data_IF_172625839748
#
_entry.id   IF_172625839748
#
_cell.length_a   1.000
_cell.length_b   1.000
_cell.length_c   1.000
_cell.angle_alpha   90.00
_cell.angle_beta   90.00
_cell.angle_gamma   90.00
#
_symmetry.space_group_name_H-M   'P 1'
#
loop_
_entity.id
_entity.type
_entity.pdbx_description
1 polymer ?
#
# COMPACT_ATOMS: atom_id res chain seq x y z
N UNK A 1 -31.81 0.82 29.47
CA UNK A 1 -31.57 0.59 29.45
C UNK A 1 -30.93 1.56 29.58
N UNK A 2 -30.96 1.96 30.06
CA UNK A 2 -30.21 2.70 29.74
C UNK A 2 -29.04 3.12 29.71
N UNK A 3 -28.22 2.80 29.86
CA UNK A 3 -26.63 2.48 29.76
C UNK A 3 -26.45 2.52 27.91
N UNK A 4 -26.62 2.11 27.82
CA UNK A 4 -26.15 2.28 26.29
C UNK A 4 -25.35 2.91 25.71
N UNK A 5 -25.78 4.47 25.95
CA UNK A 5 -25.32 5.92 25.59
C UNK A 5 -24.00 5.10 25.32
N UNK A 6 -23.30 4.96 26.30
CA UNK A 6 -22.06 5.14 26.37
C UNK A 6 -21.33 4.36 25.69
N UNK A 7 -21.34 3.14 24.85
CA UNK A 7 -20.72 2.97 24.10
C UNK A 7 -21.21 2.82 23.03
N UNK A 8 -22.02 3.29 22.70
CA UNK A 8 -22.52 3.94 21.30
C UNK A 8 -21.07 4.76 20.59
N UNK A 9 -20.82 5.53 21.65
CA UNK A 9 -19.86 6.68 21.20
C UNK A 9 -18.29 5.87 21.36
N UNK A 10 -18.04 4.41 21.26
CA UNK A 10 -16.95 4.16 21.17
C UNK A 10 -17.80 2.59 19.81
N UNK A 11 -17.88 3.37 18.33
CA UNK A 11 -18.74 3.02 18.00
C UNK A 11 -17.29 2.66 16.80
N UNK A 12 -17.27 1.24 17.10
CA UNK A 12 -16.25 -0.16 16.45
C UNK A 12 -16.15 0.79 14.77
N UNK A 13 -14.90 0.40 14.17
CA UNK A 13 -15.05 0.46 12.57
C UNK A 13 -15.46 0.00 12.14
N UNK A 14 -16.72 0.35 11.01
CA UNK A 14 -17.17 -0.17 10.10
C UNK A 14 -17.13 -1.04 9.45
N UNK A 15 -17.99 -2.33 9.63
CA UNK A 15 -17.29 -3.68 8.79
C UNK A 15 -16.96 -3.24 7.65
N UNK A 16 -16.97 -2.10 7.05
CA UNK A 16 -16.83 -2.25 4.96
C UNK A 16 -15.48 -2.49 4.90
N UNK A 17 -15.22 -2.92 3.60
CA UNK A 17 -13.78 -2.92 3.31
C UNK A 17 -13.10 -2.13 2.50
N UNK A 18 -12.39 -1.74 2.04
CA UNK A 18 -11.85 -1.08 0.37
C UNK A 18 -10.80 -1.78 0.18
N UNK A 19 -11.08 -2.15 -1.05
CA UNK A 19 -10.12 -2.64 -2.20
C UNK A 19 -10.24 -2.13 -3.89
N UNK A 20 -9.52 -2.70 -5.09
CA UNK A 20 -8.94 -1.65 -6.15
C UNK A 20 -10.13 -2.45 -7.15
N UNK A 21 -9.73 -2.26 -7.87
CA UNK A 21 -10.54 -3.05 -9.16
C UNK A 21 -9.46 -3.09 -10.11
N UNK A 22 -8.31 -2.40 -10.37
CA UNK A 22 -7.84 -2.12 -11.57
C UNK A 22 -6.44 -1.92 -11.42
N UNK A 23 -5.48 -2.26 -12.34
CA UNK A 23 -4.20 -1.46 -11.89
C UNK A 23 -3.73 -0.35 -12.33
N UNK A 24 -3.19 0.13 -11.05
CA UNK A 24 -2.59 1.70 -11.12
C UNK A 24 -0.99 1.85 -10.73
N UNK A 25 -0.84 2.85 -11.35
CA UNK A 25 1.15 3.25 -10.56
C UNK A 25 1.01 4.57 -9.80
N UNK A 26 1.71 4.41 -8.78
CA UNK A 26 2.15 5.84 -8.30
C UNK A 26 3.39 6.01 -7.67
N UNK A 27 4.02 7.49 -7.96
CA UNK A 27 5.55 7.51 -7.71
C UNK A 27 5.51 8.51 -6.85
N UNK A 28 6.33 8.78 -5.71
CA UNK A 28 6.26 9.51 -4.45
C UNK A 28 7.42 9.98 -4.27
N UNK A 29 7.67 11.23 -3.78
CA UNK A 29 9.03 11.61 -3.27
C UNK A 29 8.49 12.37 -2.30
N UNK A 30 9.41 11.54 -1.10
CA UNK A 30 9.29 12.42 0.18
C UNK A 30 10.34 13.23 0.33
N UNK A 31 10.63 14.69 0.47
CA UNK A 31 11.63 15.12 0.45
C UNK A 31 11.44 16.56 1.74
N UNK A 32 12.29 16.58 2.64
CA UNK A 32 12.26 17.47 3.89
C UNK A 32 13.69 18.27 4.26
N UNK A 33 13.63 19.22 4.30
CA UNK A 33 14.64 19.91 4.65
C UNK A 33 14.43 20.97 5.34
N UNK A 34 15.05 21.14 6.99
CA UNK A 34 14.45 22.24 7.58
C UNK A 34 15.60 21.73 9.22
N UNK A 35 16.00 23.14 8.50
CA UNK A 35 17.09 23.09 9.88
C UNK A 35 17.68 22.36 10.69
N UNK A 36 18.27 21.40 10.14
CA UNK A 36 19.00 19.76 10.65
C UNK A 36 19.10 18.70 9.71
N UNK A 37 19.02 17.58 10.21
CA UNK A 37 19.31 16.33 9.40
C UNK A 37 17.84 16.88 8.26
N UNK A 38 18.19 16.00 7.19
CA UNK A 38 17.20 16.38 5.52
C UNK A 38 16.75 15.02 5.98
N UNK A 39 15.45 14.77 5.28
CA UNK A 39 14.90 13.26 5.17
C UNK A 39 14.39 13.29 3.36
N UNK A 40 14.64 11.96 3.29
CA UNK A 40 14.32 11.82 1.49
C UNK A 40 14.53 10.50 1.06
N UNK A 41 13.01 10.37 0.66
CA UNK A 41 13.00 8.67 0.17
C UNK A 41 12.10 9.03 -1.21
N UNK A 42 12.44 7.77 -2.32
CA UNK A 42 11.48 8.27 -3.37
C UNK A 42 11.20 6.78 -3.77
N UNK A 43 9.76 6.54 -4.09
CA UNK A 43 9.56 5.15 -4.26
C UNK A 43 8.25 5.18 -5.60
N UNK A 44 8.73 4.32 -6.37
CA UNK A 44 7.85 4.13 -7.53
C UNK A 44 6.93 2.65 -7.26
N UNK A 45 6.07 2.43 -7.16
CA UNK A 45 5.02 1.32 -7.00
C UNK A 45 4.03 0.94 -8.11
N UNK A 46 3.11 -0.17 -8.19
CA UNK A 46 2.04 -0.37 -9.23
C UNK A 46 1.58 -1.30 -8.39
N UNK A 47 0.00 -1.17 -7.82
CA UNK A 47 -0.80 -1.55 -7.19
C UNK A 47 -1.51 -2.57 -8.08
N UNK A 48 -2.54 -4.02 -7.74
CA UNK A 48 -3.37 -3.95 -8.77
C UNK A 48 -4.46 -5.16 -7.49
N UNK A 49 -5.54 -5.49 -7.83
CA UNK A 49 -5.94 -6.34 -6.75
C UNK A 49 -5.54 -7.84 -6.77
N UNK A 50 -5.80 -8.37 -5.87
CA UNK A 50 -4.54 -9.78 -5.39
C UNK A 50 -6.25 -10.93 -5.67
N UNK A 51 -5.83 -12.06 -6.22
CA UNK A 51 -6.92 -13.04 -6.11
C UNK A 51 -5.90 -13.93 -6.59
N UNK A 52 -7.08 -15.49 -6.03
CA UNK A 52 -6.09 -16.54 -6.05
C UNK A 52 -5.72 -17.10 -7.58
N UNK A 53 -4.53 -17.21 -7.44
CA UNK A 53 -4.50 -17.88 -9.09
C UNK A 53 -3.87 -16.45 -9.84
N UNK A 54 -3.19 -15.52 -9.18
CA UNK A 54 -2.72 -14.12 -9.84
C UNK A 54 -1.95 -14.61 -10.68
N UNK A 55 -1.17 -15.34 -10.77
CA UNK A 55 0.51 -15.71 -11.24
C UNK A 55 1.38 -14.17 -10.25
N UNK A 56 2.67 -14.77 -10.88
CA UNK A 56 3.65 -13.55 -10.89
C UNK A 56 3.10 -11.98 -11.46
N UNK A 57 3.69 -11.49 -10.81
CA UNK A 57 3.70 -9.59 -11.36
C UNK A 57 5.30 -9.76 -12.50
N UNK A 58 4.69 -9.73 -13.70
CA UNK A 58 5.91 -9.57 -14.79
C UNK A 58 5.57 -8.39 -15.77
N UNK A 59 4.09 -8.32 -16.54
CA UNK A 59 4.06 -7.40 -17.24
C UNK A 59 2.99 -6.71 -16.93
N UNK A 60 3.01 -5.37 -17.50
CA UNK A 60 2.39 -4.35 -16.92
C UNK A 60 1.80 -3.40 -18.10
N UNK A 61 0.53 -3.18 -18.06
CA UNK A 61 0.70 -1.95 -19.28
C UNK A 61 0.25 -0.63 -18.07
N UNK A 62 0.88 0.32 -17.99
CA UNK A 62 1.12 1.38 -16.85
C UNK A 62 0.28 2.44 -17.90
N UNK A 63 -0.59 3.16 -17.82
CA UNK A 63 -1.19 4.11 -17.90
C UNK A 63 0.07 5.41 -17.68
N UNK A 64 0.14 5.97 -18.79
CA UNK A 64 1.25 6.69 -19.38
C UNK A 64 2.61 6.48 -19.32
N UNK A 65 2.91 5.54 -18.99
CA UNK A 65 4.52 4.69 -19.36
C UNK A 65 4.39 3.47 -19.85
N UNK A 66 3.61 3.01 -20.46
CA UNK A 66 3.30 1.82 -21.41
C UNK A 66 3.80 0.39 -21.08
N UNK A 67 4.01 -0.20 -21.86
CA UNK A 67 4.63 -1.84 -21.36
C UNK A 67 5.53 -1.56 -20.14
N UNK A 68 5.71 -2.42 -19.33
CA UNK A 68 6.74 -2.17 -18.42
C UNK A 68 6.77 -3.66 -17.80
N UNK A 69 8.14 -4.47 -17.90
CA UNK A 69 8.20 -5.75 -17.21
C UNK A 69 9.09 -5.60 -16.46
N UNK A 70 8.81 -6.72 -15.32
CA UNK A 70 9.55 -6.24 -14.39
C UNK A 70 10.01 -7.85 -13.84
N UNK A 71 11.32 -7.71 -12.90
CA UNK A 71 11.54 -8.97 -12.35
C UNK A 71 11.50 -9.13 -11.06
N UNK A 72 10.31 -9.31 -10.66
CA UNK A 72 10.52 -9.81 -9.05
C UNK A 72 11.67 -10.65 -8.25
N UNK A 73 11.83 -9.61 -7.17
CA UNK A 73 13.05 -10.65 -6.34
C UNK A 73 13.00 -11.01 -5.23
N UNK A 74 12.36 -10.49 -4.50
CA UNK A 74 11.43 -10.66 -3.18
C UNK A 74 9.91 -11.03 -2.81
N UNK A 75 9.19 -11.72 -2.93
CA UNK A 75 8.00 -11.90 -2.44
C UNK A 75 7.61 -12.07 -0.69
N UNK A 76 6.88 -11.23 -0.60
CA UNK A 76 6.25 -11.90 0.79
C UNK A 76 4.63 -11.64 1.00
N UNK A 77 4.24 -12.27 2.02
CA UNK A 77 2.63 -12.61 1.51
C UNK A 77 1.57 -12.81 2.94
N UNK A 78 0.90 -11.83 2.96
CA UNK A 78 0.69 -11.55 4.32
C UNK A 78 -0.97 -11.42 4.75
N UNK A 79 -1.49 -12.50 5.68
CA UNK A 79 -2.60 -12.75 5.88
C UNK A 79 -3.25 -11.41 6.85
N UNK A 80 -3.94 -10.32 6.32
CA UNK A 80 -4.36 -9.21 7.25
C UNK A 80 -5.25 -9.89 8.12
N UNK A 81 -5.73 -8.92 9.19
CA UNK A 81 -6.18 -9.58 10.19
C UNK A 81 -7.67 -9.19 10.25
N UNK A 82 -8.06 -8.61 8.95
CA UNK A 82 -9.20 -7.80 8.79
C UNK A 82 -10.20 -9.01 7.53
N UNK A 83 -8.98 -9.80 7.19
CA UNK A 83 -9.92 -10.75 5.93
C UNK A 83 -8.44 -10.15 5.09
N UNK A 84 -8.76 -11.12 4.13
CA UNK A 84 -8.30 -10.44 2.86
C UNK A 84 -6.19 -10.91 2.74
N UNK A 85 -5.41 -11.13 1.49
CA UNK A 85 -3.81 -10.84 1.64
C UNK A 85 -3.81 -9.70 1.13
N UNK A 86 -2.45 -9.30 1.98
CA UNK A 86 -1.32 -8.39 1.01
C UNK A 86 -0.17 -9.24 0.52
N UNK A 87 0.00 -9.04 -0.84
CA UNK A 87 0.91 -9.28 -1.25
C UNK A 87 2.13 -8.24 -1.84
N UNK A 88 3.37 -8.03 -1.48
CA UNK A 88 4.45 -7.31 -1.49
C UNK A 88 5.65 -8.26 -2.31
N UNK A 89 6.38 -7.46 -3.12
CA UNK A 89 7.14 -7.53 -4.38
C UNK A 89 7.93 -6.26 -4.08
N UNK A 90 9.27 -7.21 -4.23
CA UNK A 90 10.00 -5.99 -4.24
C UNK A 90 10.95 -6.72 -6.05
N UNK A 91 11.11 -5.64 -6.79
CA UNK A 91 11.71 -5.67 -8.05
C UNK A 91 12.84 -4.52 -8.79
N UNK A 92 12.84 -4.34 -7.57
CA UNK A 92 14.70 -2.81 -7.90
C UNK A 92 15.31 -3.32 -8.76
N UNK A 93 16.33 -2.93 -8.70
CA UNK A 93 16.96 -3.03 -10.16
C UNK A 93 18.18 -1.82 -9.63
N UNK A 94 19.56 -2.72 -9.76
CA UNK A 94 20.46 -2.06 -9.34
C UNK A 94 20.71 -0.98 -8.31
N UNK A 95 20.16 -1.33 -7.17
CA UNK A 95 20.10 -0.52 -5.80
C UNK A 95 19.67 0.24 -5.58
N UNK A 96 18.81 0.76 -6.15
CA UNK A 96 18.12 2.19 -6.47
C UNK A 96 17.54 2.25 -5.30
N UNK A 97 17.06 1.65 -4.55
CA UNK A 97 16.81 1.40 -3.01
C UNK A 97 16.96 0.35 -2.37
N UNK A 98 18.28 0.53 -1.20
CA UNK A 98 18.96 0.08 -0.28
C UNK A 98 17.74 -1.40 0.39
N UNK A 99 18.10 -2.40 0.25
CA UNK A 99 16.90 -3.32 1.06
C UNK A 99 16.48 -3.55 2.21
N UNK A 100 17.54 -2.51 3.12
CA UNK A 100 16.99 -2.02 4.32
C UNK A 100 16.03 -1.42 4.83
N UNK A 101 15.71 -0.85 3.39
CA UNK A 101 14.69 0.06 3.85
C UNK A 101 13.12 -0.93 3.18
N UNK A 102 12.66 -1.45 2.41
CA UNK A 102 12.28 -2.49 2.72
C UNK A 102 10.95 -2.39 3.45
N UNK A 103 11.20 -3.03 4.46
CA UNK A 103 10.63 -3.26 5.66
C UNK A 103 9.43 -1.49 5.93
N UNK A 104 10.37 -0.53 6.49
CA UNK A 104 9.71 0.87 6.38
C UNK A 104 8.73 0.52 5.89
N UNK A 105 8.94 0.24 3.91
CA UNK A 105 7.98 0.48 2.52
C UNK A 105 6.86 -0.26 3.09
N UNK A 106 7.03 -1.36 3.49
CA UNK A 106 6.01 -1.91 3.59
C UNK A 106 5.24 -1.58 5.02
N UNK A 107 5.70 -1.30 6.05
CA UNK A 107 5.57 -0.44 6.82
C UNK A 107 4.20 0.81 6.54
N UNK A 108 4.74 1.71 5.57
CA UNK A 108 3.75 2.56 5.29
C UNK A 108 2.85 2.09 4.69
N UNK A 109 2.84 0.85 3.71
CA UNK A 109 1.86 0.58 3.28
C UNK A 109 0.94 -0.42 4.27
N UNK A 110 0.88 -0.85 5.22
CA UNK A 110 0.24 -1.81 5.95
C UNK A 110 -0.28 -0.58 6.75
N UNK A 111 0.08 0.81 7.24
CA UNK A 111 -0.38 2.02 7.88
C UNK A 111 -1.62 2.43 7.14
N UNK A 112 -1.26 2.76 5.66
CA UNK A 112 -2.35 3.24 5.14
C UNK A 112 -3.45 2.08 4.83
N UNK A 113 -3.66 0.78 4.62
CA UNK A 113 -4.53 -0.64 4.69
C UNK A 113 -4.87 -0.51 6.18
N UNK A 114 -4.23 -0.09 7.20
CA UNK A 114 -5.56 -0.31 8.17
C UNK A 114 -6.00 0.98 8.19
N UNK A 115 -5.94 2.09 7.64
CA UNK A 115 -7.24 3.29 7.35
C UNK A 115 -7.08 3.27 6.11
N UNK A 116 -7.67 3.28 4.90
CA UNK A 116 -8.02 2.86 3.81
C UNK A 116 -8.44 4.14 3.43
N UNK A 117 -7.69 4.68 2.13
CA UNK A 117 -7.35 5.98 1.07
C UNK A 117 -8.91 6.68 1.29
N UNK A 118 -9.71 6.10 0.93
CA UNK A 118 -11.19 5.95 0.39
C UNK A 118 -11.74 6.57 1.55
N UNK A 119 -12.02 5.66 2.90
CA UNK A 119 -13.44 6.24 3.92
C UNK A 119 -12.60 5.77 5.42
N UNK A 120 -10.90 5.26 5.23
CA UNK A 120 -10.83 5.21 6.79
C UNK A 120 -10.84 3.32 6.98
N UNK A 121 -11.61 3.00 6.27
CA UNK A 121 -12.07 1.64 6.37
C UNK A 121 -10.90 0.45 5.85
N UNK A 122 -11.14 -0.60 6.17
CA UNK A 122 -9.43 -1.34 6.46
C UNK A 122 -9.58 -2.02 4.59
N UNK A 123 -8.10 -1.69 4.14
CA UNK A 123 -8.18 -2.59 2.46
C UNK A 123 -7.74 -3.92 2.58
N UNK A 124 -7.91 -4.35 1.68
CA UNK A 124 -7.90 -5.57 1.64
C UNK A 124 -7.46 -5.93 -0.12
N UNK A 125 -7.12 -7.74 -0.04
CA UNK A 125 -6.68 -8.05 -1.27
C UNK A 125 -6.14 -7.16 -2.39
N UNK A 126 -4.42 -6.95 -2.35
CA UNK A 126 -3.94 -5.82 -2.79
C UNK A 126 -2.55 -6.35 -3.10
N UNK A 127 -1.96 -6.58 -4.33
CA UNK A 127 -0.71 -6.92 -4.55
C UNK A 127 0.12 -5.36 -4.68
N UNK A 128 1.26 -5.58 -4.28
CA UNK A 128 2.11 -4.69 -4.27
C UNK A 128 3.50 -4.56 -4.64
N UNK A 129 3.82 -3.88 -5.84
CA UNK A 129 5.50 -4.26 -6.40
C UNK A 129 5.73 -3.06 -6.50
N UNK A 130 7.31 -2.95 -5.12
CA UNK A 130 7.78 -1.62 -5.51
C UNK A 130 8.77 -2.11 -6.44
N UNK A 131 9.48 -1.61 -7.57
CA UNK A 131 9.89 -1.14 -8.94
C UNK A 131 11.13 -0.92 -8.95
N UNK A 132 10.93 0.62 -8.40
CA UNK A 132 12.05 1.34 -8.64
C UNK A 132 11.90 2.80 -7.66
N UNK A 133 12.56 3.43 -7.24
CA UNK A 133 12.86 4.48 -6.44
C UNK A 133 14.15 5.33 -6.33
N UNK A 134 14.64 5.85 -5.77
CA UNK A 134 15.91 7.27 -5.20
C UNK A 134 16.19 7.11 -3.66
N UNK A 135 17.45 6.96 -3.48
CA UNK A 135 18.12 7.29 -2.16
C UNK A 135 18.85 8.15 -2.34
N UNK A 136 19.02 8.82 -0.86
CA UNK A 136 19.90 10.02 -1.23
C UNK A 136 20.86 9.34 -0.03
N UNK A 137 22.50 9.56 0.12
CA UNK A 137 23.44 9.33 0.74
C UNK A 137 23.52 9.44 2.16
N UNK A 138 22.81 10.55 2.40
CA UNK A 138 22.93 11.34 3.49
C UNK A 138 21.36 11.18 3.93
N UNK A 139 20.72 11.53 3.40
CA UNK A 139 19.42 11.71 3.66
C UNK A 139 18.05 11.01 3.98
N UNK A 140 18.59 9.56 3.48
CA UNK A 140 17.86 9.02 3.34
C UNK A 140 17.75 7.82 4.92
N UNK A 141 16.49 7.64 5.27
CA UNK A 141 16.26 6.95 6.51
C UNK A 141 15.08 6.37 6.32
N UNK A 142 14.77 5.55 7.65
CA UNK A 142 13.86 4.26 7.35
C UNK A 142 11.93 5.22 7.40
N UNK A 143 12.23 6.42 8.26
CA UNK A 143 10.85 7.42 8.29
C UNK A 143 10.89 8.04 6.89
N UNK A 144 11.73 8.51 5.97
CA UNK A 144 11.49 8.95 4.75
C UNK A 144 10.66 7.85 3.84
N UNK A 145 11.37 6.57 3.82
CA UNK A 145 10.46 5.64 3.08
C UNK A 145 9.49 4.78 3.35
N UNK A 146 9.27 5.14 4.47
CA UNK A 146 7.89 4.88 5.16
C UNK A 146 7.13 6.10 4.67
N UNK A 147 7.16 7.19 4.45
CA UNK A 147 6.40 8.18 4.02
C UNK A 147 6.01 8.05 2.82
N UNK A 148 7.23 7.72 2.16
CA UNK A 148 6.92 8.01 0.63
C UNK A 148 5.96 6.97 0.37
N UNK A 149 6.15 5.59 0.68
CA UNK A 149 5.56 4.52 0.29
C UNK A 149 3.65 5.11 0.81
N UNK A 150 3.92 5.07 1.70
CA UNK A 150 2.07 5.27 2.43
C UNK A 150 1.96 6.38 1.68
N UNK A 151 2.24 7.32 1.03
CA UNK A 151 1.82 8.49 0.08
C UNK A 151 1.48 7.88 -1.29
N UNK A 152 2.71 7.10 -1.65
CA UNK A 152 2.18 6.47 -3.03
C UNK A 152 1.29 5.67 -2.86
N UNK A 153 1.57 4.87 -2.65
CA UNK A 153 0.17 4.12 -2.41
C UNK A 153 -1.22 4.49 -2.53
N UNK A 154 -1.37 5.48 -1.12
CA UNK A 154 -2.25 6.19 -1.10
C UNK A 154 -2.77 7.34 -2.84
N UNK A 155 -1.61 7.27 -3.50
CA UNK A 155 -1.74 8.01 -4.57
C UNK A 155 -2.99 6.74 -5.68
N UNK A 156 -1.68 5.73 -5.89
CA UNK A 156 -2.23 4.60 -6.55
C UNK A 156 -3.63 3.79 -6.37
N UNK A 157 -4.15 3.85 -4.68
CA UNK A 157 -5.35 3.47 -4.21
C UNK A 157 -5.89 4.33 -5.08
N UNK A 158 -6.10 5.63 -4.89
CA UNK A 158 -7.71 6.41 -5.52
C UNK A 158 -7.09 6.27 -6.78
N UNK A 159 -6.54 5.88 -7.68
CA UNK A 159 -5.96 5.55 -9.55
C UNK A 159 -6.61 4.40 -9.85
N UNK A 160 -6.50 3.50 -8.80
CA UNK A 160 -7.15 1.98 -9.04
C UNK A 160 -8.74 1.37 -8.93
N UNK A 161 -9.12 2.85 -9.12
CA UNK A 161 -10.44 1.75 -9.21
C UNK A 161 -11.14 1.96 -7.55
N UNK A 162 -10.94 2.47 -6.75
CA UNK A 162 -11.63 1.89 -5.23
C UNK A 162 -12.81 2.03 -5.23
N UNK A 163 -13.01 1.12 -4.24
CA UNK A 163 -14.24 0.56 -4.03
C UNK A 163 -14.78 0.35 -2.35
N UNK A 164 -15.75 0.44 -1.71
CA UNK A 164 -16.33 -0.40 -0.85
C UNK A 164 -16.78 -1.53 -1.02
N UNK A 165 -16.35 -2.50 -0.22
CA UNK A 165 -17.11 -3.83 -0.17
C UNK A 165 -17.97 -3.72 1.05
N UNK A 166 -19.38 -4.00 0.67
CA UNK A 166 -20.22 -4.59 2.16
C UNK A 166 -19.64 -5.65 3.23
N UNK A 167 -19.52 -5.76 4.38
CA UNK A 167 -19.38 -7.39 4.82
C UNK A 167 -20.74 -7.88 4.49
N UNK A 168 -20.21 -9.00 3.85
CA UNK A 168 -21.26 -10.50 3.96
C UNK A 168 -21.62 -10.95 5.23
N UNK A 169 -23.09 -11.16 5.51
CA UNK A 169 -23.22 -11.48 6.74
C UNK A 169 -23.89 -13.01 6.28
N UNK A 170 -23.56 -13.82 7.24
CA UNK A 170 -23.89 -15.12 7.20
C UNK A 170 -25.32 -15.16 7.82
N UNK A 171 -25.66 -14.11 8.16
CA UNK A 171 -26.86 -14.56 8.76
C UNK A 171 -27.77 -15.08 8.42
N UNK A 172 -28.01 -15.02 7.83
CA UNK A 172 -28.88 -15.24 7.67
C UNK A 172 -29.53 -15.59 8.69
N UNK A 173 -29.84 -15.41 9.14
CA UNK A 173 -30.14 -15.49 9.79
C UNK A 173 -30.50 -16.05 10.13
#
# INVERSE_FOLDING_TARGET
>A
KENKLSYEHIAPKIPYRETITKVAQADYRHKKQSGGAGQFGEVHMIIEPYYEGIGEPKNYKVPGKGDMVLNPKTKEEYDLQWGGKLQFYSAIVGGAIDARFMPAILKGIMEKMDEGPLTGSYARDIRVVIYDGKMHPVDSNEISFKLAARNAFKEAFRNAGPKIMEPIYSVEV
#
